data_IF_130374716635
#
_entry.id   IF_130374716635
#
_cell.length_a   1.000
_cell.length_b   1.000
_cell.length_c   1.000
_cell.angle_alpha   90.00
_cell.angle_beta   90.00
_cell.angle_gamma   90.00
#
_symmetry.space_group_name_H-M   'P 1'
#
loop_
_entity.id
_entity.type
_entity.pdbx_description
1 polymer ?
#
# COMPACT_ATOMS: atom_id res chain seq x y z
N UNK A 1 -29.45 -2.30 11.08
CA UNK A 1 -29.09 -3.35 9.95
C UNK A 1 -27.50 -3.38 9.10
N UNK A 2 -27.04 -4.20 8.37
CA UNK A 2 -25.87 -3.89 7.76
C UNK A 2 -26.38 -3.46 6.44
N UNK A 3 -25.41 -2.36 5.74
CA UNK A 3 -25.74 -2.25 4.58
C UNK A 3 -25.48 -2.89 3.52
N UNK A 4 -25.98 -3.17 2.66
CA UNK A 4 -25.59 -4.60 1.59
C UNK A 4 -25.71 -3.66 0.07
N UNK A 5 -23.82 -3.51 0.11
CA UNK A 5 -23.44 -2.61 -1.22
C UNK A 5 -23.90 -3.77 -2.56
N UNK A 6 -24.63 -3.32 -3.56
CA UNK A 6 -24.90 -3.99 -4.65
C UNK A 6 -23.38 -3.94 -5.78
N UNK A 7 -22.94 -5.07 -5.67
CA UNK A 7 -21.57 -5.46 -6.27
C UNK A 7 -21.80 -4.57 -8.08
N UNK A 8 -20.51 -3.97 -8.44
CA UNK A 8 -20.52 -3.33 -9.33
C UNK A 8 -20.19 -3.75 -10.73
N UNK A 9 -20.54 -3.25 -11.86
CA UNK A 9 -20.38 -4.07 -13.07
C UNK A 9 -19.64 -2.80 -13.76
N UNK A 10 -19.57 -3.84 -15.13
CA UNK A 10 -18.07 -2.98 -16.02
C UNK A 10 -18.79 -1.96 -16.74
N UNK A 11 -19.77 -2.07 -17.03
CA UNK A 11 -21.09 -0.81 -17.62
C UNK A 11 -21.22 -0.07 -16.81
N UNK A 12 -21.25 -0.05 -15.50
CA UNK A 12 -21.52 0.95 -14.51
C UNK A 12 -20.24 1.58 -13.95
N UNK A 13 -18.99 1.28 -14.63
CA UNK A 13 -18.18 1.70 -14.22
C UNK A 13 -17.84 2.76 -15.60
N UNK A 14 -17.65 2.08 -16.60
CA UNK A 14 -18.12 2.95 -17.62
C UNK A 14 -18.65 4.26 -17.81
N UNK A 15 -20.12 3.68 -17.56
CA UNK A 15 -21.08 5.26 -17.80
C UNK A 15 -20.63 5.97 -16.71
N UNK A 16 -20.05 5.66 -15.26
CA UNK A 16 -19.93 6.42 -14.27
C UNK A 16 -19.16 8.36 -15.41
N UNK A 17 -19.91 9.18 -14.85
CA UNK A 17 -19.47 10.59 -15.33
C UNK A 17 -19.08 11.24 -14.43
N UNK A 18 -17.82 12.53 -14.73
CA UNK A 18 -17.49 13.05 -13.77
C UNK A 18 -18.83 14.09 -13.34
N UNK A 19 -18.54 14.25 -12.20
CA UNK A 19 -19.33 15.25 -11.06
C UNK A 19 -18.76 16.43 -10.31
N UNK A 20 -19.63 17.38 -10.27
CA UNK A 20 -19.16 19.06 -10.12
C UNK A 20 -18.06 18.18 -8.24
N UNK A 21 -18.52 17.78 -8.10
CA UNK A 21 -17.67 16.89 -6.55
C UNK A 21 -17.52 15.39 -6.88
N UNK A 22 -16.48 15.15 -6.57
CA UNK A 22 -15.45 13.89 -6.12
C UNK A 22 -16.43 12.82 -5.54
N UNK A 23 -17.07 11.79 -5.77
CA UNK A 23 -17.92 10.78 -5.50
C UNK A 23 -17.42 9.56 -5.41
N UNK A 24 -17.81 8.22 -4.65
CA UNK A 24 -17.53 6.69 -4.70
C UNK A 24 -18.69 5.99 -5.06
N UNK A 25 -18.30 4.68 -5.92
CA UNK A 25 -18.97 3.77 -6.44
C UNK A 25 -18.90 2.79 -5.54
N UNK A 26 -19.60 1.91 -4.57
CA UNK A 26 -19.23 1.34 -3.84
C UNK A 26 -19.21 -0.17 -4.24
N UNK A 27 -18.77 -1.32 -4.40
CA UNK A 27 -18.81 -2.62 -4.87
C UNK A 27 -19.20 -3.37 -3.47
N UNK A 28 -18.37 -3.50 -2.03
CA UNK A 28 -18.43 -3.86 -1.35
C UNK A 28 -17.06 -4.29 -0.49
N UNK A 29 -16.97 -4.58 0.59
CA UNK A 29 -16.12 -5.14 1.65
C UNK A 29 -15.08 -4.29 1.43
N UNK A 30 -15.74 -2.83 1.16
CA UNK A 30 -14.65 -1.95 1.75
C UNK A 30 -13.80 -1.54 0.00
N UNK A 31 -14.10 -1.97 -0.90
CA UNK A 31 -13.68 -1.81 -2.27
C UNK A 31 -14.63 -0.99 -3.17
N UNK A 32 -14.05 0.51 -3.38
CA UNK A 32 -15.07 1.17 -4.17
C UNK A 32 -14.12 2.16 -5.56
N UNK A 33 -14.75 2.05 -6.12
CA UNK A 33 -13.98 3.58 -7.31
C UNK A 33 -14.80 4.64 -7.02
N UNK A 34 -13.46 5.63 -7.14
CA UNK A 34 -13.64 6.93 -7.12
C UNK A 34 -13.48 7.55 -8.43
N UNK A 35 -14.25 8.51 -8.09
CA UNK A 35 -14.41 9.66 -9.73
C UNK A 35 -14.47 10.94 -9.60
N UNK A 36 -13.15 11.63 -10.12
CA UNK A 36 -13.19 12.74 -9.42
C UNK A 36 -13.61 13.49 -10.57
N UNK A 37 -13.87 14.82 -10.00
CA UNK A 37 -14.22 15.73 -10.96
C UNK A 37 -13.83 16.34 -12.37
N UNK A 38 -11.94 15.72 -12.27
CA UNK A 38 -10.92 15.35 -13.86
C UNK A 38 -11.80 14.24 -14.82
N UNK A 39 -12.69 13.67 -14.23
CA UNK A 39 -13.18 12.53 -15.00
C UNK A 39 -12.17 11.01 -14.34
N UNK A 40 -11.03 11.11 -14.13
CA UNK A 40 -10.28 10.04 -13.41
C UNK A 40 -10.90 9.23 -12.64
N UNK A 41 -10.78 7.98 -13.26
CA UNK A 41 -12.01 6.38 -11.99
C UNK A 41 -10.35 5.77 -11.52
N UNK A 42 -10.61 5.67 -10.36
CA UNK A 42 -9.22 4.99 -9.29
C UNK A 42 -10.26 4.01 -8.49
N UNK A 43 -9.64 3.11 -8.43
CA UNK A 43 -10.14 1.89 -7.47
C UNK A 43 -9.21 1.84 -6.16
N UNK A 44 -10.23 1.82 -5.60
CA UNK A 44 -9.29 2.49 -4.20
C UNK A 44 -9.87 1.62 -2.95
N UNK A 45 -9.26 0.77 -1.78
CA UNK A 45 -9.34 0.37 -0.56
C UNK A 45 -9.76 0.99 0.26
N UNK A 46 -11.10 1.24 0.70
CA UNK A 46 -11.22 1.61 2.42
C UNK A 46 -11.36 0.34 3.53
N UNK A 47 -10.31 0.53 4.56
CA UNK A 47 -10.46 -0.10 5.63
C UNK A 47 -9.91 0.40 7.06
N UNK A 48 -9.96 -0.31 7.72
CA UNK A 48 -9.99 0.09 9.40
C UNK A 48 -8.24 -0.05 9.23
N UNK A 49 -7.17 1.00 9.72
CA UNK A 49 -5.85 0.50 9.85
C UNK A 49 -5.66 -0.57 11.18
N UNK A 50 -4.99 -1.75 11.27
CA UNK A 50 -4.80 -2.16 12.22
C UNK A 50 -3.96 -1.74 13.27
N UNK A 51 -2.83 -0.74 13.02
CA UNK A 51 -1.72 0.00 13.75
C UNK A 51 -2.65 0.79 14.51
N UNK A 52 -3.24 1.68 13.76
CA UNK A 52 -4.26 3.15 14.73
C UNK A 52 -5.59 2.75 15.03
N UNK A 53 -5.99 2.07 14.41
CA UNK A 53 -7.66 1.68 14.59
C UNK A 53 -8.41 2.72 13.74
N UNK A 54 -7.67 3.68 12.59
CA UNK A 54 -8.39 4.43 12.21
C UNK A 54 -9.00 4.14 10.91
N UNK A 55 -9.76 4.58 10.19
CA UNK A 55 -9.85 4.34 8.52
C UNK A 55 -8.93 5.04 7.76
N UNK A 56 -8.80 4.04 7.14
CA UNK A 56 -7.15 4.65 5.89
C UNK A 56 -8.00 4.20 4.57
N UNK A 57 -7.28 4.31 3.37
CA UNK A 57 -7.48 4.29 1.94
C UNK A 57 -6.01 3.71 1.32
N UNK A 58 -6.26 2.84 0.79
CA UNK A 58 -5.49 2.03 -0.32
C UNK A 58 -5.28 2.20 -1.70
N UNK A 59 -4.85 2.55 -2.84
CA UNK A 59 -4.93 2.81 -4.03
C UNK A 59 -4.88 1.59 -4.52
N UNK A 60 -5.35 1.03 -5.10
CA UNK A 60 -5.32 -0.10 -6.06
C UNK A 60 -4.86 0.26 -7.32
N UNK A 61 -5.27 1.06 -8.38
CA UNK A 61 -5.09 1.76 -9.23
C UNK A 61 -6.06 2.67 -10.17
N UNK A 62 -5.42 2.68 -11.07
CA UNK A 62 -6.80 3.43 -12.38
C UNK A 62 -7.29 2.92 -13.25
N UNK A 63 -8.65 2.74 -13.95
CA UNK A 63 -9.46 2.35 -14.76
C UNK A 63 -9.15 3.15 -16.09
N UNK A 64 -9.21 3.22 -17.33
CA UNK A 64 -9.18 1.59 -17.21
C UNK A 64 -7.85 0.59 -17.35
N UNK A 65 -6.23 1.17 -16.93
CA UNK A 65 -5.38 0.54 -17.02
C UNK A 65 -5.57 -0.77 -16.16
N UNK A 66 -6.41 -0.88 -14.64
CA UNK A 66 -6.64 -1.94 -14.03
C UNK A 66 -8.33 -2.28 -14.31
N UNK A 67 -8.48 -3.60 -14.80
CA UNK A 67 -9.96 -4.04 -14.63
C UNK A 67 -10.45 -4.03 -13.51
N UNK A 68 -11.81 -4.36 -13.95
CA UNK A 68 -12.53 -4.81 -11.95
C UNK A 68 -12.39 -6.16 -11.59
N UNK A 69 -12.25 -6.79 -12.51
CA UNK A 69 -11.89 -7.56 -12.30
C UNK A 69 -10.46 -8.21 -11.30
N UNK A 70 -9.21 -7.86 -12.02
CA UNK A 70 -8.16 -7.54 -11.15
C UNK A 70 -8.07 -6.50 -9.99
N UNK A 71 -9.14 -5.60 -9.65
CA UNK A 71 -9.07 -4.71 -8.92
C UNK A 71 -9.88 -5.34 -7.67
N UNK A 72 -10.87 -6.56 -7.87
CA UNK A 72 -11.31 -7.82 -7.05
C UNK A 72 -10.18 -8.36 -6.19
N UNK A 73 -9.62 -8.85 -7.37
CA UNK A 73 -8.09 -10.19 -7.30
C UNK A 73 -7.17 -8.88 -6.29
N UNK A 74 -6.68 -7.92 -6.60
CA UNK A 74 -5.79 -6.98 -5.63
C UNK A 74 -6.70 -7.16 -4.50
N UNK A 75 -8.06 -6.43 -4.40
CA UNK A 75 -8.82 -6.19 -3.05
C UNK A 75 -8.73 -7.25 -2.34
N UNK A 76 -8.80 -8.53 -2.73
CA UNK A 76 -9.01 -9.84 -1.76
C UNK A 76 -7.88 -10.29 -1.41
N UNK A 77 -6.49 -9.89 -1.89
CA UNK A 77 -5.16 -10.19 -1.58
C UNK A 77 -4.99 -8.88 -0.42
N UNK A 78 -5.49 -7.44 -0.83
CA UNK A 78 -4.90 -6.97 0.73
C UNK A 78 -6.18 -6.71 1.83
N UNK A 79 -6.93 -7.24 1.28
CA UNK A 79 -8.04 -7.43 2.42
C UNK A 79 -7.66 -8.70 3.38
N UNK A 80 -6.75 -9.75 2.64
CA UNK A 80 -6.48 -10.99 3.83
C UNK A 80 -5.27 -10.72 4.43
N UNK A 81 -4.27 -9.81 3.66
CA UNK A 81 -3.33 -8.78 5.00
C UNK A 81 -3.73 -8.31 5.84
N UNK A 82 -5.28 -6.97 5.59
CA UNK A 82 -5.55 -6.35 6.63
C UNK A 82 -6.49 -7.58 7.90
N UNK A 83 -7.10 -7.94 7.31
CA UNK A 83 -7.86 -8.97 8.44
C UNK A 83 -7.35 -10.18 8.72
N UNK A 84 -6.80 -11.13 8.14
CA UNK A 84 -6.13 -12.03 8.86
C UNK A 84 -4.79 -11.83 9.40
N UNK A 85 -4.20 -11.15 8.69
CA UNK A 85 -2.95 -10.82 9.11
C UNK A 85 -2.32 -9.60 10.01
N UNK A 86 -3.49 -8.61 9.98
CA UNK A 86 -3.22 -7.59 10.63
C UNK A 86 -2.32 -6.72 10.05
N UNK A 87 -1.63 -6.83 8.83
CA UNK A 87 -0.87 -6.06 8.37
C UNK A 87 -1.07 -4.75 7.72
N UNK A 88 -1.01 -3.84 7.68
CA UNK A 88 -1.27 -2.21 7.20
C UNK A 88 -0.37 -2.24 5.82
N UNK A 89 -0.99 -2.10 4.84
CA UNK A 89 -0.52 -2.04 2.93
C UNK A 89 0.24 -1.30 2.90
N UNK A 90 0.23 -0.23 3.84
CA UNK A 90 1.05 0.70 2.59
C UNK A 90 2.46 0.48 3.59
N UNK A 91 2.84 0.26 5.05
CA UNK A 91 3.67 -0.31 5.69
C UNK A 91 4.47 -1.31 5.31
N UNK A 92 4.38 -2.06 4.02
CA UNK A 92 4.82 -3.51 3.29
C UNK A 92 5.96 -3.21 2.62
N UNK A 93 6.61 -1.83 2.64
CA UNK A 93 7.94 -1.89 2.03
C UNK A 93 8.55 -2.13 2.81
N UNK A 94 9.36 -3.07 3.33
CA UNK A 94 10.41 -3.72 4.68
C UNK A 94 12.04 -3.29 3.79
N UNK A 95 12.05 -3.02 2.84
CA UNK A 95 13.17 -3.10 2.09
C UNK A 95 13.58 -1.25 1.97
N UNK A 96 12.71 -0.46 1.65
CA UNK A 96 12.65 1.06 1.97
C UNK A 96 13.07 1.28 3.74
N UNK A 97 12.50 0.16 4.53
CA UNK A 97 12.99 0.83 6.34
C UNK A 97 14.32 1.40 6.54
N UNK A 98 14.53 2.30 7.24
CA UNK A 98 15.32 2.62 7.83
C UNK A 98 16.79 1.69 7.93
N UNK A 99 15.90 0.18 8.91
CA UNK A 99 16.85 -0.60 9.15
C UNK A 99 17.24 -1.38 8.31
N UNK A 100 16.72 -2.10 7.13
CA UNK A 100 16.60 -2.32 6.32
C UNK A 100 18.46 -1.90 5.10
N UNK A 101 18.02 -0.63 4.75
CA UNK A 101 18.83 0.67 4.55
C UNK A 101 20.17 0.46 5.30
N UNK A 102 20.11 0.51 6.56
CA UNK A 102 21.03 0.37 7.56
C UNK A 102 21.94 -0.76 7.24
N UNK A 103 21.36 -1.75 7.80
CA UNK A 103 21.88 -3.22 7.51
C UNK A 103 22.59 -3.45 6.03
N UNK A 104 22.14 -3.00 5.11
CA UNK A 104 22.55 -2.97 3.26
C UNK A 104 24.04 -2.22 3.62
N UNK A 105 23.85 -1.27 4.56
CA UNK A 105 24.89 -0.02 4.12
C UNK A 105 25.90 -1.04 4.63
N UNK A 106 25.98 -1.07 6.14
CA UNK A 106 26.50 -1.19 7.27
C UNK A 106 27.23 -2.94 6.73
N UNK A 107 26.84 -3.92 5.74
CA UNK A 107 27.39 -4.69 5.43
C UNK A 107 28.21 -4.37 4.10
N UNK A 108 27.59 -3.46 3.15
CA UNK A 108 28.70 -3.22 2.13
C UNK A 108 30.04 -2.47 2.81
N UNK A 109 29.79 -1.41 3.97
CA UNK A 109 30.64 -0.84 4.28
C UNK A 109 31.66 -1.68 5.15
N UNK A 110 31.33 -2.16 6.19
CA UNK A 110 32.24 -3.30 7.11
C UNK A 110 32.85 -3.98 6.12
N UNK A 111 32.44 -4.86 4.91
CA UNK A 111 33.71 -5.32 4.09
C UNK A 111 34.91 -4.79 3.51
N UNK A 112 34.32 -3.21 3.04
CA UNK A 112 35.11 -2.06 2.19
C UNK A 112 36.66 -1.81 3.58
N UNK A 113 35.72 -1.56 4.84
CA UNK A 113 36.69 -1.15 5.88
C UNK A 113 37.97 -1.92 6.07
N UNK A 114 37.37 -2.98 6.60
CA UNK A 114 37.94 -4.71 7.10
C UNK A 114 39.45 -4.91 6.38
N UNK A 115 39.17 -4.53 4.67
CA UNK A 115 40.11 -4.73 3.59
C UNK A 115 41.12 -3.53 3.89
N UNK A 116 41.37 -2.54 4.48
CA UNK A 116 41.94 -1.67 3.90
C UNK A 116 42.27 -1.06 5.72
N UNK A 117 42.08 -1.11 6.84
CA UNK A 117 42.44 -1.32 8.17
C UNK A 117 43.97 -1.88 8.10
N UNK A 118 45.32 -1.06 8.77
CA UNK A 118 46.05 -1.76 9.28
C UNK A 118 45.86 -2.22 10.94
N UNK A 119 46.42 -2.97 11.11
CA UNK A 119 46.27 -4.28 12.07
C UNK A 119 45.60 -3.98 13.62
N UNK A 120 46.05 -2.52 13.55
CA UNK A 120 46.49 -2.35 15.16
C UNK A 120 45.44 -0.77 15.75
N UNK A 121 43.80 -0.87 15.06
CA UNK A 121 43.07 0.16 15.42
C UNK A 121 41.57 -0.65 15.39
N UNK A 122 41.70 -1.57 15.54
CA UNK A 122 39.86 -2.18 15.80
C UNK A 122 38.72 -2.31 16.95
N UNK A 123 39.37 -1.54 17.30
CA UNK A 123 38.64 -1.02 18.80
C UNK A 123 37.73 0.42 18.75
N UNK A 124 38.25 1.19 18.06
CA UNK A 124 37.79 2.49 18.12
C UNK A 124 36.43 3.23 16.97
N UNK A 125 36.14 2.70 16.53
CA UNK A 125 35.04 2.50 15.08
C UNK A 125 33.80 2.23 15.38
N UNK A 126 33.37 0.78 16.28
CA UNK A 126 32.23 0.87 16.93
C UNK A 126 31.13 1.89 16.90
N UNK A 127 29.99 2.28 16.29
CA UNK A 127 28.85 3.29 16.16
C UNK A 127 28.76 2.86 17.96
N UNK A 128 28.87 3.60 18.62
CA UNK A 128 27.68 3.48 19.16
C UNK A 128 26.30 3.76 19.38
N UNK A 129 25.55 2.60 19.60
CA UNK A 129 24.06 3.11 19.53
C UNK A 129 23.04 3.88 20.06
#
# INVERSE_FOLDING_TARGET
>A
MARISKPLTNTQIANAKPKNKLYRLYDGYGLCLKVTPSGTKIFEYRYVNPDTGKEDTFIIGQYPLISLAEARTKHNELRKLVVIEKINPKNTNNNDSFEHIYNEFHKIWSQSVIKKMPSNNITSCIPIV
#
